data_IF_386757044503
#
_entry.id   IF_386757044503
#
_cell.length_a   1.000
_cell.length_b   1.000
_cell.length_c   1.000
_cell.angle_alpha   90.00
_cell.angle_beta   90.00
_cell.angle_gamma   90.00
#
_symmetry.space_group_name_H-M   'P 1'
#
loop_
_entity.id
_entity.type
_entity.pdbx_description
1 polymer ?
#
# COMPACT_ATOMS: atom_id res chain seq x y z
N UNK A 1 -19.27 -10.57 -14.63
CA UNK A 1 -19.02 -10.50 -13.33
C UNK A 1 -19.94 -10.81 -12.14
N UNK A 2 -20.03 -11.60 -11.34
CA UNK A 2 -20.80 -11.85 -10.14
C UNK A 2 -21.30 -10.54 -9.67
N UNK A 3 -22.69 -10.15 -8.70
CA UNK A 3 -22.62 -9.52 -8.30
C UNK A 3 -21.39 -9.24 -7.11
N UNK A 4 -20.67 -10.37 -6.77
CA UNK A 4 -19.68 -10.65 -5.48
C UNK A 4 -18.42 -10.79 -5.99
N UNK A 5 -18.08 -10.52 -6.99
CA UNK A 5 -16.67 -10.10 -7.83
C UNK A 5 -15.87 -9.43 -7.17
N UNK A 6 -15.16 -9.05 -6.26
CA UNK A 6 -14.16 -7.63 -6.10
C UNK A 6 -13.42 -7.81 -7.22
N UNK A 7 -13.07 -6.58 -7.57
CA UNK A 7 -12.25 -5.67 -8.03
C UNK A 7 -11.15 -5.49 -8.19
N UNK A 8 -9.79 -5.20 -8.43
CA UNK A 8 -8.38 -4.73 -8.18
C UNK A 8 -8.81 -3.45 -7.77
N UNK A 9 -10.09 -2.88 -7.64
CA UNK A 9 -10.34 -1.52 -7.27
C UNK A 9 -10.42 -1.87 -5.71
N UNK A 10 -11.32 -2.49 -5.35
CA UNK A 10 -11.56 -2.78 -4.07
C UNK A 10 -10.56 -3.33 -2.95
N UNK A 11 -9.49 -3.80 -3.58
CA UNK A 11 -9.18 -4.41 -2.53
C UNK A 11 -7.79 -3.89 -2.52
N UNK A 12 -7.04 -3.33 -3.87
CA UNK A 12 -5.84 -2.08 -4.07
C UNK A 12 -6.08 -1.19 -3.98
N UNK A 13 -7.21 -0.41 -4.73
CA UNK A 13 -7.20 0.99 -5.05
C UNK A 13 -7.94 1.97 -3.43
N UNK A 14 -9.62 1.03 -3.15
CA UNK A 14 -9.92 1.35 -1.82
C UNK A 14 -8.81 1.58 -0.50
N UNK A 15 -8.18 0.49 -0.33
CA UNK A 15 -7.38 0.93 0.74
C UNK A 15 -6.36 1.69 0.90
N UNK A 16 -5.89 1.65 -0.60
CA UNK A 16 -4.42 2.94 -0.53
C UNK A 16 -4.87 3.86 -0.07
N UNK A 17 -6.55 4.54 -0.76
CA UNK A 17 -6.81 5.51 -0.58
C UNK A 17 -7.38 6.08 0.85
N UNK A 18 -7.85 4.88 1.66
CA UNK A 18 -8.12 5.39 3.28
C UNK A 18 -7.24 5.70 3.64
N UNK A 19 -5.47 4.91 3.42
CA UNK A 19 -4.21 5.61 4.06
C UNK A 19 -3.90 6.61 3.55
N UNK A 20 -4.09 7.10 2.37
CA UNK A 20 -3.77 8.51 2.03
C UNK A 20 -4.80 9.26 2.39
N UNK A 21 -6.12 9.37 2.61
CA UNK A 21 -7.09 10.47 3.50
C UNK A 21 -6.57 10.64 4.65
N UNK A 22 -5.94 9.82 5.62
CA UNK A 22 -5.20 9.83 7.06
C UNK A 22 -4.04 10.64 6.88
N UNK A 23 -3.58 10.82 5.65
CA UNK A 23 -1.71 11.85 5.75
C UNK A 23 -2.43 12.94 5.12
N UNK A 24 -3.58 13.59 4.76
CA UNK A 24 -3.86 14.67 4.24
C UNK A 24 -3.59 16.08 4.86
N UNK A 25 -3.02 17.01 4.26
CA UNK A 25 -2.33 18.06 4.60
C UNK A 25 -0.88 17.78 5.41
N UNK A 26 -0.09 16.22 5.33
CA UNK A 26 1.16 15.42 5.47
C UNK A 26 2.12 16.08 4.47
N UNK A 27 3.12 16.07 4.03
CA UNK A 27 4.23 15.70 3.75
C UNK A 27 4.74 14.20 3.71
N UNK A 28 4.75 13.54 2.53
CA UNK A 28 5.09 12.36 1.85
C UNK A 28 5.65 12.49 0.84
N UNK A 29 6.45 10.65 1.19
CA UNK A 29 7.35 10.17 -0.22
C UNK A 29 6.34 9.20 -0.82
N UNK A 30 6.39 9.78 -1.85
CA UNK A 30 4.97 8.70 -3.16
C UNK A 30 6.24 7.54 -4.08
N UNK A 31 5.63 6.40 -3.89
CA UNK A 31 6.26 5.63 -5.15
C UNK A 31 4.88 5.41 -6.00
N UNK A 32 5.05 5.27 -7.28
CA UNK A 32 4.29 5.15 -8.26
C UNK A 32 5.12 4.18 -9.33
N UNK A 33 3.65 3.22 -9.88
CA UNK A 33 4.69 2.27 -11.26
C UNK A 33 5.41 2.72 -12.06
N UNK A 34 6.05 3.82 -12.17
CA UNK A 34 7.06 4.16 -12.98
C UNK A 34 8.02 5.39 -12.28
N UNK A 35 8.04 5.97 -11.12
CA UNK A 35 8.36 6.99 -10.68
C UNK A 35 8.62 6.72 -9.35
N UNK A 36 9.67 7.94 -8.40
CA UNK A 36 8.86 7.81 -7.08
C UNK A 36 9.52 9.35 -6.81
N UNK A 37 8.27 9.82 -5.82
CA UNK A 37 7.88 11.53 -5.77
C UNK A 37 8.37 12.07 -4.07
N UNK A 38 9.20 12.64 -4.40
CA UNK A 38 9.79 12.65 -2.52
C UNK A 38 8.96 14.35 -2.07
N UNK A 39 8.93 14.23 -1.21
CA UNK A 39 8.38 15.55 0.07
C UNK A 39 6.96 15.85 -1.04
N UNK A 40 5.89 15.17 -1.48
CA UNK A 40 4.92 15.50 -2.18
C UNK A 40 3.78 16.09 -0.98
N UNK A 41 3.40 16.99 -0.76
CA UNK A 41 2.45 17.45 0.24
C UNK A 41 0.87 16.60 -0.15
N UNK A 42 0.12 16.06 0.84
CA UNK A 42 -1.23 15.88 0.49
C UNK A 42 -2.01 16.78 0.55
N UNK A 43 -2.80 17.53 -0.44
CA UNK A 43 -3.97 18.42 -0.51
C UNK A 43 -5.03 18.10 -0.16
N UNK A 44 -5.25 16.75 -1.14
CA UNK A 44 -6.57 16.31 -0.54
C UNK A 44 -7.04 14.84 -1.36
N UNK A 45 -7.74 13.94 -0.94
CA UNK A 45 -7.84 12.56 -1.60
C UNK A 45 -9.26 12.31 -1.54
N UNK A 46 -9.38 12.19 -2.97
CA UNK A 46 -11.01 12.51 -3.40
C UNK A 46 -11.33 11.65 -4.72
N UNK A 47 -12.18 10.79 -5.15
CA UNK A 47 -12.71 10.11 -6.38
C UNK A 47 -11.66 9.34 -7.42
N UNK A 48 -10.36 8.63 -5.98
CA UNK A 48 -9.15 7.52 -6.19
C UNK A 48 -8.59 8.55 -6.81
N UNK A 49 -8.51 9.71 -6.62
CA UNK A 49 -7.03 11.03 -7.28
C UNK A 49 -6.66 11.08 -5.81
N UNK A 50 -4.81 11.48 -6.01
CA UNK A 50 -4.52 12.05 -5.09
C UNK A 50 -3.97 13.18 -5.76
N UNK A 51 -4.95 15.06 -5.19
CA UNK A 51 -4.45 15.83 -5.30
C UNK A 51 -3.25 16.50 -4.21
N UNK A 52 -2.25 16.67 -5.24
CA UNK A 52 -0.48 16.98 -4.56
C UNK A 52 -0.08 18.00 -4.79
N UNK A 53 1.25 18.62 -4.46
CA UNK A 53 2.15 19.71 -4.48
C UNK A 53 2.70 19.04 -6.01
N UNK A 54 2.67 17.85 -6.13
CA UNK A 54 3.30 17.42 -7.68
C UNK A 54 2.12 17.40 -8.71
N UNK A 55 0.85 17.52 -8.52
CA UNK A 55 -0.05 17.45 -9.45
C UNK A 55 -1.29 16.45 -8.84
N UNK A 56 -2.29 16.09 -10.01
CA UNK A 56 -3.32 14.93 -9.72
C UNK A 56 -2.58 13.74 -10.29
N UNK A 57 -2.54 12.58 -8.79
CA UNK A 57 -2.13 11.72 -8.94
C UNK A 57 -2.96 10.25 -8.97
N UNK A 58 -3.32 9.90 -9.49
CA UNK A 58 -4.34 8.78 -10.08
C UNK A 58 -3.99 7.39 -9.08
N UNK A 59 -4.78 6.78 -7.81
CA UNK A 59 -4.37 6.35 -6.65
C UNK A 59 -3.76 4.96 -7.20
N UNK A 60 -4.38 4.25 -8.23
CA UNK A 60 -3.74 3.08 -9.27
C UNK A 60 -2.55 3.31 -9.41
N UNK A 61 -2.31 3.89 -9.39
CA UNK A 61 -0.79 4.05 -9.78
C UNK A 61 0.34 4.21 -8.81
N UNK A 62 -0.52 4.52 -7.20
CA UNK A 62 0.27 4.61 -6.05
C UNK A 62 0.63 3.28 -5.90
N UNK A 63 2.27 2.89 -5.37
CA UNK A 63 2.48 1.87 -5.08
C UNK A 63 2.70 1.21 -3.27
N UNK A 64 3.26 2.74 -3.28
CA UNK A 64 3.82 3.17 -1.71
C UNK A 64 3.93 4.21 -1.32
N UNK A 65 3.27 4.71 0.36
CA UNK A 65 3.62 5.80 0.64
C UNK A 65 4.28 5.87 1.84
N UNK A 66 5.29 6.99 2.27
CA UNK A 66 6.27 6.40 3.14
C UNK A 66 6.11 8.25 3.83
N UNK A 67 5.95 8.42 4.90
CA UNK A 67 6.26 9.48 6.14
C UNK A 67 7.19 9.22 7.19
N UNK A 68 7.50 10.74 6.60
CA UNK A 68 8.45 10.74 8.49
C UNK A 68 8.66 12.07 8.84
N UNK A 69 8.11 12.42 10.17
CA UNK A 69 8.04 11.57 11.45
C UNK A 69 6.68 10.54 11.12
N UNK A 70 7.13 9.22 11.72
CA UNK A 70 6.00 8.40 11.99
C UNK A 70 4.47 8.71 12.22
N UNK A 71 3.64 8.76 11.00
CA UNK A 71 1.97 8.68 11.66
C UNK A 71 1.22 7.09 11.88
N UNK A 72 0.75 7.26 12.84
CA UNK A 72 -0.09 5.64 12.74
C UNK A 72 -0.94 6.10 11.87
N UNK A 73 -1.38 5.64 11.01
CA UNK A 73 -2.35 5.15 10.02
C UNK A 73 -3.11 4.23 10.52
N UNK A 74 -4.08 3.69 10.14
CA UNK A 74 -5.28 2.46 10.24
C UNK A 74 -5.51 1.94 9.29
N UNK A 75 -5.20 1.10 8.94
CA UNK A 75 -5.47 0.03 8.20
C UNK A 75 -6.78 -0.81 8.03
N UNK A 76 -6.91 -1.14 6.77
CA UNK A 76 -8.29 -1.71 6.63
C UNK A 76 -8.42 -3.16 7.20
N UNK A 77 -9.03 -3.73 7.80
CA UNK A 77 -9.02 -5.07 8.36
C UNK A 77 -8.84 -6.06 7.16
N UNK A 78 -8.13 -7.12 7.21
CA UNK A 78 -7.89 -7.89 6.17
C UNK A 78 -9.53 -8.80 6.10
N UNK A 79 -9.77 -8.80 5.28
CA UNK A 79 -10.60 -9.70 3.98
C UNK A 79 -11.26 -10.68 3.06
N UNK A 80 -11.40 -11.92 3.59
CA UNK A 80 -11.54 -12.82 2.42
C UNK A 80 -12.42 -12.44 1.28
N UNK A 81 -12.20 -12.12 -0.12
CA UNK A 81 -12.19 -11.70 -1.26
C UNK A 81 -12.55 -13.18 -2.27
N UNK A 82 -13.32 -12.79 -3.06
CA UNK A 82 -13.97 -13.30 -4.36
C UNK A 82 -13.45 -12.67 -5.08
N UNK A 83 -13.17 -12.88 -6.54
CA UNK A 83 -12.91 -12.58 -7.71
C UNK A 83 -11.37 -12.18 -7.92
N UNK A 84 -11.26 -11.32 -8.24
CA UNK A 84 -9.41 -11.15 -9.16
C UNK A 84 -9.07 -10.91 -7.47
N UNK A 85 -9.25 -10.56 -6.79
CA UNK A 85 -8.57 -9.88 -5.51
C UNK A 85 -8.44 -11.33 -4.73
N UNK A 86 -9.06 -12.46 -4.49
CA UNK A 86 -8.68 -13.99 -3.99
C UNK A 86 -7.06 -14.06 -4.83
N UNK A 87 -6.78 -13.42 -5.79
CA UNK A 87 -5.76 -14.68 -6.33
C UNK A 87 -4.44 -13.11 -6.76
N UNK A 88 -4.72 -11.79 -6.87
CA UNK A 88 -4.30 -10.90 -6.81
C UNK A 88 -3.33 -9.59 -5.61
N UNK A 89 -4.63 -10.24 -4.53
CA UNK A 89 -3.83 -9.53 -2.93
C UNK A 89 -4.30 -10.26 -2.04
N UNK A 90 -5.16 -11.05 -1.88
CA UNK A 90 -5.59 -11.98 -0.56
C UNK A 90 -4.11 -12.62 -0.10
N UNK A 91 -3.69 -13.39 -1.36
CA UNK A 91 -2.28 -14.29 -1.06
C UNK A 91 -1.20 -13.81 -0.21
N UNK A 92 -1.01 -12.74 -0.99
CA UNK A 92 0.54 -11.85 -0.61
C UNK A 92 0.19 -11.11 0.91
N UNK A 93 -0.96 -10.60 0.81
CA UNK A 93 -1.47 -10.00 2.36
C UNK A 93 -1.34 -11.26 3.42
N UNK A 94 -1.82 -12.31 3.35
CA UNK A 94 -2.22 -13.34 4.14
C UNK A 94 -0.49 -14.16 4.32
N UNK A 95 0.08 -14.01 3.72
CA UNK A 95 1.21 -14.58 3.79
C UNK A 95 2.08 -13.27 5.08
N UNK A 96 2.31 -11.69 4.64
CA UNK A 96 2.38 -10.54 5.43
C UNK A 96 2.06 -11.04 6.16
N UNK A 97 0.93 -11.35 6.54
CA UNK A 97 -0.14 -11.33 8.11
C UNK A 97 0.62 -11.94 9.06
N UNK A 98 1.51 -13.40 8.47
CA UNK A 98 2.03 -14.34 9.43
C UNK A 98 3.28 -13.32 9.73
N UNK A 99 3.68 -12.86 8.97
CA UNK A 99 5.45 -11.97 9.05
C UNK A 99 5.37 -10.83 10.34
N UNK A 100 4.33 -10.55 10.65
CA UNK A 100 4.06 -9.52 11.71
C UNK A 100 5.69 -9.69 12.81
N UNK A 101 6.09 -8.43 13.23
CA UNK A 101 7.22 -7.94 14.00
C UNK A 101 8.69 -8.95 13.64
N UNK A 102 8.86 -9.66 11.97
CA UNK A 102 9.91 -10.11 11.41
C UNK A 102 10.46 -8.99 10.39
N UNK A 103 11.58 -9.22 10.00
CA UNK A 103 12.42 -8.09 8.73
C UNK A 103 12.19 -9.00 7.45
N UNK A 104 12.16 -7.94 6.71
CA UNK A 104 11.63 -8.37 5.00
C UNK A 104 12.14 -7.25 4.16
N UNK A 105 12.39 -8.40 3.18
CA UNK A 105 12.65 -7.55 1.90
C UNK A 105 11.37 -7.94 0.77
N UNK A 106 10.89 -6.40 0.21
CA UNK A 106 9.80 -7.04 -0.45
C UNK A 106 10.20 -6.35 -1.56
N UNK A 107 9.62 -6.50 -2.28
CA UNK A 107 10.12 -5.72 -3.74
C UNK A 107 8.77 -5.47 -4.68
N UNK A 108 8.56 -4.54 -4.71
CA UNK A 108 7.69 -3.62 -5.66
C UNK A 108 7.93 -3.12 -7.28
N UNK A 109 7.03 -3.45 -7.44
CA UNK A 109 7.06 -2.88 -8.85
C UNK A 109 6.93 -1.15 -8.75
N UNK A 110 7.89 -0.69 -9.89
CA UNK A 110 8.42 -1.27 -11.45
C UNK A 110 9.50 -1.81 -10.85
N UNK A 111 11.00 -1.89 -9.85
CA UNK A 111 11.44 -2.85 -9.32
C UNK A 111 12.44 -1.97 -8.30
N UNK A 112 11.28 -1.46 -6.90
CA UNK A 112 11.52 -0.61 -5.71
C UNK A 112 11.80 -1.92 -4.69
N UNK A 113 12.71 -1.91 -4.23
CA UNK A 113 13.33 -2.44 -2.62
C UNK A 113 12.85 -2.04 -1.40
N UNK A 114 11.43 -2.26 -0.86
CA UNK A 114 11.60 -1.81 0.75
C UNK A 114 11.77 -2.90 1.70
N UNK A 115 13.04 -2.52 2.52
CA UNK A 115 13.10 -3.08 3.78
C UNK A 115 12.52 -2.45 5.01
N UNK A 116 12.42 -3.99 6.01
CA UNK A 116 12.30 -3.06 6.98
C UNK A 116 11.08 -4.52 7.83
N UNK A 117 10.77 -4.26 9.24
CA UNK A 117 10.01 -5.16 10.16
C UNK A 117 8.50 -4.46 10.06
N UNK A 118 8.18 -6.03 9.27
CA UNK A 118 6.08 -5.77 9.21
C UNK A 118 5.82 -5.21 10.24
N UNK A 119 5.26 -4.10 10.30
CA UNK A 119 4.72 -3.53 11.87
C UNK A 119 3.17 -4.10 11.72
N UNK A 120 2.27 -3.57 10.71
CA UNK A 120 0.83 -3.95 10.03
C UNK A 120 0.51 -4.07 9.45
N UNK A 121 -0.79 -5.30 8.92
CA UNK A 121 -1.05 -6.19 7.84
C UNK A 121 -2.28 -5.63 7.83
N UNK A 122 -2.65 -4.88 6.78
CA UNK A 122 -4.12 -4.65 6.59
C UNK A 122 -4.69 -5.37 5.34
N UNK A 123 -6.08 -5.05 4.68
CA UNK A 123 -6.52 -5.75 3.26
C UNK A 123 -5.71 -4.42 2.44
N UNK A 124 -5.51 -4.67 1.49
CA UNK A 124 -4.82 -4.11 0.42
C UNK A 124 -2.88 -3.72 0.81
N UNK A 125 -2.93 -2.94 1.67
CA UNK A 125 -1.77 -2.79 2.48
C UNK A 125 -0.87 -3.38 3.55
N UNK A 126 0.58 -3.55 3.73
CA UNK A 126 1.43 -3.19 4.75
C UNK A 126 1.90 -2.32 4.83
N UNK A 127 1.76 -2.23 6.71
CA UNK A 127 3.02 -1.39 7.30
C UNK A 127 4.25 -1.75 7.24
N UNK A 128 5.33 -1.19 6.86
CA UNK A 128 6.90 -1.68 7.44
C UNK A 128 7.61 -0.21 8.15
N UNK A 129 8.19 -0.62 9.46
CA UNK A 129 8.37 -0.26 10.13
C UNK A 129 7.60 1.57 10.84
N UNK A 130 6.82 1.49 10.82
CA UNK A 130 5.49 2.44 11.08
C UNK A 130 5.39 3.94 10.10
N UNK A 131 6.55 3.64 9.14
CA UNK A 131 6.92 5.06 7.99
C UNK A 131 6.77 4.32 6.83
N UNK A 132 6.61 3.61 5.72
CA UNK A 132 6.03 3.09 4.70
C UNK A 132 4.92 2.01 4.68
N UNK A 133 4.26 2.46 3.95
CA UNK A 133 2.55 2.06 3.26
C UNK A 133 2.79 1.46 2.11
N UNK A 134 2.94 0.19 2.05
CA UNK A 134 3.36 -0.77 0.61
C UNK A 134 1.73 -1.28 0.16
N UNK A 135 1.57 -0.87 -0.61
CA UNK A 135 0.33 -1.68 -1.69
C UNK A 135 0.97 -3.25 -1.63
N UNK A 136 -0.05 -3.84 -1.27
CA UNK A 136 -0.11 -5.18 -1.64
C UNK A 136 -0.20 -6.06 -2.91
N UNK A 137 -0.61 -5.42 -3.79
CA UNK A 137 -1.07 -5.58 -5.15
C UNK A 137 0.16 -4.80 -6.02
N UNK A 138 1.09 -4.38 -5.58
CA UNK A 138 2.43 -4.38 -6.36
C UNK A 138 3.25 -4.60 -5.51
N UNK A 139 3.10 -5.71 -5.03
CA UNK A 139 4.08 -6.83 -4.32
C UNK A 139 4.51 -7.67 -5.25
N UNK A 140 5.95 -7.91 -5.97
CA UNK A 140 6.46 -8.98 -6.71
C UNK A 140 7.02 -9.64 -6.32
N UNK A 141 7.76 -9.80 -4.82
CA UNK A 141 8.44 -10.40 -4.49
C UNK A 141 8.28 -10.60 -3.03
N UNK A 142 8.63 -11.08 -1.70
CA UNK A 142 9.01 -11.43 -0.71
C UNK A 142 10.26 -11.87 -0.22
N UNK A 143 11.07 -11.81 0.31
CA UNK A 143 11.94 -12.20 0.71
C UNK A 143 12.14 -12.76 2.35
N UNK A 144 11.99 -12.97 3.04
CA UNK A 144 12.74 -13.40 4.37
C UNK A 144 14.14 -13.28 5.12
N UNK A 145 14.73 -12.31 5.67
CA UNK A 145 15.48 -12.13 5.89
C UNK A 145 16.40 -13.88 6.65
N UNK A 146 15.63 -14.86 6.85
CA UNK A 146 16.11 -15.88 7.48
C UNK A 146 15.97 -16.99 7.00
N UNK A 147 15.85 -16.88 5.53
CA UNK A 147 16.07 -18.47 4.35
C UNK A 147 17.74 -18.25 3.82
#
# INVERSE_FOLDING_TARGET
>A
MGIFDKTKCDCCVCPMQCVLKELEGETVDISTTTNVLNSVTINEVKDFNLFSSEGIIPISQITSASILPPIQVKLKPIRISKGECSCCEDPITKLLSTLIGKVVEIGIEPNFIVFGTVSEVGQGNVNIENVAYVSTCSIIKVRCSFF
#
